data_IF_579592846864
#
_entry.id   IF_579592846864
#
_cell.length_a   1.000
_cell.length_b   1.000
_cell.length_c   1.000
_cell.angle_alpha   90.00
_cell.angle_beta   90.00
_cell.angle_gamma   90.00
#
_symmetry.space_group_name_H-M   'P 1'
#
loop_
_entity.id
_entity.type
_entity.pdbx_description
1 polymer ?
#
# COMPACT_ATOMS: atom_id res chain seq x y z
N UNK A 1 34.41 -43.52 10.72
CA UNK A 1 35.52 -42.24 11.56
C UNK A 1 35.54 -41.10 10.53
N UNK A 2 34.56 -40.66 10.71
CA UNK A 2 34.09 -39.05 9.91
C UNK A 2 35.27 -38.33 9.37
N UNK A 3 35.61 -38.32 8.13
CA UNK A 3 36.12 -37.23 7.68
C UNK A 3 35.36 -35.91 7.28
N UNK A 4 35.39 -34.80 8.38
CA UNK A 4 34.55 -33.45 8.17
C UNK A 4 35.35 -32.62 7.64
N UNK A 5 34.88 -32.52 6.02
CA UNK A 5 36.22 -31.85 5.33
C UNK A 5 35.79 -30.54 5.57
N UNK A 6 36.80 -29.90 6.32
CA UNK A 6 36.30 -28.16 6.32
C UNK A 6 36.24 -27.37 5.08
N UNK A 7 35.15 -27.26 5.29
CA UNK A 7 35.54 -26.04 3.91
C UNK A 7 36.07 -25.16 3.97
N UNK A 8 37.01 -24.58 3.34
CA UNK A 8 37.73 -22.59 3.52
C UNK A 8 36.68 -21.92 3.40
N UNK A 9 36.90 -21.11 4.83
CA UNK A 9 35.84 -19.68 4.81
C UNK A 9 36.16 -18.87 3.44
N UNK A 10 36.91 -18.83 2.36
CA UNK A 10 37.00 -18.31 1.21
C UNK A 10 35.83 -18.98 0.49
N UNK A 11 36.00 -20.15 0.40
CA UNK A 11 34.82 -20.70 -0.36
C UNK A 11 33.51 -20.05 0.32
N UNK A 12 32.85 -20.26 1.34
CA UNK A 12 32.07 -19.25 2.00
C UNK A 12 31.64 -18.71 1.81
N UNK A 13 32.43 -17.50 1.84
CA UNK A 13 32.48 -15.96 1.55
C UNK A 13 31.83 -15.78 -0.37
N UNK A 14 32.73 -16.77 -0.76
CA UNK A 14 32.56 -17.02 -2.47
C UNK A 14 31.00 -17.04 -2.86
N UNK A 15 30.46 -18.23 -2.04
CA UNK A 15 29.41 -18.40 -2.27
C UNK A 15 28.39 -17.34 -1.64
N UNK A 16 28.51 -16.73 -0.83
CA UNK A 16 27.65 -15.80 0.05
C UNK A 16 27.60 -14.17 -1.08
N UNK A 17 28.52 -13.99 -1.80
CA UNK A 17 29.12 -12.75 -2.53
C UNK A 17 27.50 -13.39 -3.82
N UNK A 18 28.35 -14.38 -4.83
CA UNK A 18 27.25 -15.62 -5.66
C UNK A 18 25.58 -15.00 -5.55
N UNK A 19 25.13 -14.88 -4.21
CA UNK A 19 23.77 -14.93 -4.15
C UNK A 19 23.32 -13.77 -3.99
N UNK A 20 24.14 -12.72 -3.79
CA UNK A 20 23.77 -11.29 -3.89
C UNK A 20 23.26 -10.84 -5.28
N UNK A 21 23.68 -10.85 -6.11
CA UNK A 21 23.57 -10.95 -7.09
C UNK A 21 21.96 -10.78 -8.48
N UNK A 22 21.54 -11.48 -7.29
CA UNK A 22 20.45 -11.91 -8.22
C UNK A 22 19.31 -10.26 -7.51
N UNK A 23 19.91 -9.54 -8.49
CA UNK A 23 18.38 -8.14 -8.57
C UNK A 23 17.06 -8.74 -8.45
N UNK A 24 16.68 -8.02 -7.27
CA UNK A 24 15.10 -8.62 -6.80
C UNK A 24 14.45 -7.71 -8.67
N UNK A 25 13.86 -8.36 -9.28
CA UNK A 25 13.05 -7.80 -9.64
C UNK A 25 12.05 -6.68 -9.43
N UNK A 26 12.40 -5.17 -9.43
CA UNK A 26 11.62 -3.73 -9.36
C UNK A 26 10.44 -3.99 -10.09
N UNK A 27 9.02 -5.11 -9.60
CA UNK A 27 8.04 -4.80 -9.95
C UNK A 27 7.57 -3.67 -9.75
N UNK A 28 7.02 -2.58 -10.79
CA UNK A 28 6.93 -1.39 -11.13
C UNK A 28 5.47 -0.98 -9.99
N UNK A 29 5.52 0.03 -9.06
CA UNK A 29 4.80 0.01 -8.06
C UNK A 29 3.45 0.50 -8.28
N UNK A 30 2.52 -0.36 -9.03
CA UNK A 30 0.84 -0.14 -9.45
C UNK A 30 0.69 -0.16 -8.00
N UNK A 31 -0.42 1.18 -8.26
CA UNK A 31 -1.11 1.28 -6.81
C UNK A 31 -2.30 0.20 -7.09
N UNK A 32 -2.70 -0.51 -5.97
CA UNK A 32 -3.95 -1.94 -6.06
C UNK A 32 -5.00 -0.88 -5.92
N UNK A 33 -5.50 -1.17 -7.10
CA UNK A 33 -7.03 -0.65 -7.97
C UNK A 33 -8.31 -1.63 -6.69
N UNK A 34 -9.20 -1.31 -6.71
CA UNK A 34 -10.26 -1.92 -6.06
C UNK A 34 -11.82 -1.25 -6.78
N UNK A 35 -12.44 -2.92 -7.09
CA UNK A 35 -13.45 -2.76 -7.77
C UNK A 35 -14.86 -1.98 -7.27
N UNK A 36 -16.09 -1.49 -7.90
CA UNK A 36 -17.14 -0.95 -7.04
C UNK A 36 -17.74 -2.01 -6.82
N UNK A 37 -18.02 -3.35 -6.88
CA UNK A 37 -18.80 -4.00 -6.14
C UNK A 37 -17.70 -5.16 -4.55
N UNK A 38 -16.69 -4.51 -4.79
CA UNK A 38 -15.73 -4.99 -3.86
C UNK A 38 -15.62 -3.81 -2.30
N UNK A 39 -15.74 -2.86 -2.82
CA UNK A 39 -16.15 -1.41 -2.21
C UNK A 39 -17.11 -2.00 -1.25
N UNK A 40 -18.35 -1.89 -2.34
CA UNK A 40 -19.77 -1.84 -1.67
C UNK A 40 -19.95 -3.16 -0.83
N UNK A 41 -19.15 -4.06 -0.85
CA UNK A 41 -19.52 -5.86 0.06
C UNK A 41 -18.79 -5.13 1.37
N UNK A 42 -17.79 -4.07 1.74
CA UNK A 42 -17.15 -3.65 2.60
C UNK A 42 -17.66 -2.67 3.30
N UNK A 43 -18.59 -1.62 2.64
CA UNK A 43 -18.97 -0.29 3.81
C UNK A 43 -19.81 -0.61 4.78
N UNK A 44 -19.92 -1.21 5.07
CA UNK A 44 -20.11 -1.82 6.77
C UNK A 44 -18.97 -2.13 7.86
N UNK A 45 -18.33 -2.51 7.38
CA UNK A 45 -17.21 -3.08 8.00
C UNK A 45 -15.95 -1.72 8.46
N UNK A 46 -16.40 -2.02 9.96
CA UNK A 46 -15.30 -0.86 10.31
C UNK A 46 -13.98 -0.65 10.52
N UNK A 47 -13.20 -2.23 9.64
CA UNK A 47 -12.07 -1.34 9.61
C UNK A 47 -11.84 -0.86 8.30
N UNK A 48 -12.62 -0.76 7.49
CA UNK A 48 -12.94 0.45 6.15
C UNK A 48 -12.68 1.59 6.56
N UNK A 49 -11.81 2.45 5.91
CA UNK A 49 -11.80 4.33 5.70
C UNK A 49 -12.16 4.27 4.02
N UNK A 50 -13.09 5.17 3.89
CA UNK A 50 -12.99 5.66 2.54
C UNK A 50 -12.30 7.04 2.78
N UNK A 51 -11.85 7.63 1.76
CA UNK A 51 -11.32 8.79 1.83
C UNK A 51 -11.71 9.84 0.20
N UNK A 52 -12.60 10.86 0.36
CA UNK A 52 -12.47 11.30 -0.66
C UNK A 52 -11.68 12.47 -0.97
N UNK A 53 -11.00 12.36 -2.10
CA UNK A 53 -9.90 13.05 -2.50
C UNK A 53 -9.96 14.21 -3.74
N UNK A 54 -11.37 14.49 -3.97
CA UNK A 54 -11.90 14.97 -4.88
C UNK A 54 -11.28 16.62 -4.38
N UNK A 55 -11.07 17.35 -5.66
CA UNK A 55 -10.70 18.80 -5.78
C UNK A 55 -11.84 19.72 -6.00
N UNK A 56 -11.87 20.59 -5.08
CA UNK A 56 -12.19 21.73 -5.66
C UNK A 56 -13.98 21.79 -5.81
N UNK A 57 -14.52 21.89 -6.92
CA UNK A 57 -15.78 21.81 -7.50
C UNK A 57 -16.33 20.36 -7.41
N UNK A 58 -15.34 19.39 -7.81
CA UNK A 58 -15.78 17.88 -8.15
C UNK A 58 -16.53 17.33 -6.66
N UNK A 59 -16.10 17.99 -5.35
CA UNK A 59 -16.46 18.04 -4.29
C UNK A 59 -17.54 18.66 -3.67
N UNK A 60 -17.45 20.00 -4.34
CA UNK A 60 -18.52 21.27 -3.42
C UNK A 60 -19.99 21.07 -4.09
N UNK A 61 -19.73 20.71 -5.67
CA UNK A 61 -20.78 20.73 -6.35
C UNK A 61 -21.54 18.91 -6.57
N UNK A 62 -21.12 18.04 -5.48
CA UNK A 62 -21.17 16.75 -6.00
C UNK A 62 -22.75 16.58 -5.11
N UNK A 63 -23.36 16.25 -5.39
CA UNK A 63 -25.19 15.31 -5.40
C UNK A 63 -24.63 14.58 -4.21
N UNK A 64 -24.07 13.36 -4.76
CA UNK A 64 -23.77 12.35 -4.32
C UNK A 64 -22.02 11.99 -3.70
N UNK A 65 -22.04 11.11 -2.63
CA UNK A 65 -20.75 11.13 -1.77
C UNK A 65 -21.09 9.16 -1.35
N UNK A 66 -19.96 8.52 -1.47
CA UNK A 66 -20.24 7.15 -0.76
C UNK A 66 -20.07 7.50 0.84
N UNK A 67 -21.43 6.41 0.97
CA UNK A 67 -21.57 6.14 2.59
C UNK A 67 -20.25 5.84 3.54
N UNK A 68 -20.28 6.87 4.69
CA UNK A 68 -19.38 6.56 5.57
C UNK A 68 -18.09 6.78 5.13
N UNK A 69 -18.11 7.76 3.53
CA UNK A 69 -16.59 8.85 3.51
C UNK A 69 -16.48 9.65 4.09
N UNK A 70 -15.11 10.34 4.50
CA UNK A 70 -14.46 10.99 5.12
C UNK A 70 -13.89 12.22 3.66
N UNK A 71 -13.65 13.40 3.75
CA UNK A 71 -13.29 14.64 3.26
C UNK A 71 -11.66 14.41 3.35
N UNK A 72 -10.60 14.18 2.73
CA UNK A 72 -9.33 14.50 2.70
C UNK A 72 -8.45 15.47 1.99
N UNK A 73 -9.09 16.09 2.25
CA UNK A 73 -8.20 17.54 1.40
C UNK A 73 -7.21 17.74 0.63
N UNK A 74 -7.40 17.21 -1.04
CA UNK A 74 -6.14 16.89 -1.66
C UNK A 74 -5.01 18.02 -1.27
N UNK A 75 -5.15 19.09 -1.48
CA UNK A 75 -4.23 20.35 -1.21
C UNK A 75 -3.86 20.29 0.46
N UNK A 76 -3.91 19.89 1.13
CA UNK A 76 -3.64 19.58 2.82
C UNK A 76 -3.50 18.17 3.15
N UNK A 77 -3.00 17.81 2.06
CA UNK A 77 -1.94 16.20 2.47
C UNK A 77 -1.22 15.68 3.69
N UNK A 78 -0.59 17.23 4.13
CA UNK A 78 0.68 16.68 4.58
C UNK A 78 -0.53 17.03 6.52
N UNK A 79 -1.57 17.52 6.29
CA UNK A 79 -2.25 17.90 7.34
C UNK A 79 -3.04 16.63 8.06
N UNK A 80 -3.26 15.75 7.19
CA UNK A 80 -4.22 14.15 7.05
C UNK A 80 -3.31 13.31 7.01
N UNK A 81 -2.46 13.14 6.21
CA UNK A 81 -1.61 11.97 5.59
C UNK A 81 -1.11 10.95 6.73
N UNK A 82 -0.93 11.68 7.87
CA UNK A 82 -0.52 11.08 9.13
C UNK A 82 -1.21 10.65 10.36
N UNK A 83 -2.70 11.43 10.15
CA UNK A 83 -4.07 11.04 11.24
C UNK A 83 -4.63 10.11 10.89
N UNK A 84 -4.31 9.17 9.98
CA UNK A 84 -5.07 7.53 9.65
C UNK A 84 -4.61 6.84 10.17
N UNK A 85 -4.96 5.62 11.45
CA UNK A 85 -4.21 4.33 11.45
C UNK A 85 -3.81 3.58 10.50
N UNK A 86 -2.41 3.17 10.11
CA UNK A 86 -1.80 2.29 9.06
C UNK A 86 -2.41 0.78 9.16
N UNK A 87 -3.10 0.46 9.92
CA UNK A 87 -3.16 -1.20 10.21
C UNK A 87 -4.81 -1.17 10.00
N UNK A 88 -5.51 -0.10 9.40
CA UNK A 88 -6.92 -0.24 8.45
C UNK A 88 -6.50 -0.11 7.23
N UNK A 89 -7.75 -0.63 6.64
CA UNK A 89 -7.67 -0.15 4.98
C UNK A 89 -8.34 0.53 4.95
N UNK A 90 -6.95 1.72 3.70
CA UNK A 90 -7.84 2.92 3.32
C UNK A 90 -7.97 3.05 2.08
N UNK A 91 -9.39 3.55 1.61
CA UNK A 91 -9.59 3.75 -0.01
C UNK A 91 -9.70 4.71 -0.45
N UNK A 92 -8.99 5.38 -1.33
CA UNK A 92 -8.97 7.02 -1.53
C UNK A 92 -9.74 6.89 -2.80
N UNK A 93 -10.71 7.90 -3.11
CA UNK A 93 -11.31 7.95 -4.60
C UNK A 93 -11.33 9.32 -5.07
N UNK A 94 -11.13 9.49 -6.58
CA UNK A 94 -11.13 11.11 -6.83
C UNK A 94 -12.64 10.95 -7.85
N UNK A 95 -12.52 11.81 -8.41
CA UNK A 95 -13.80 12.39 -9.22
C UNK A 95 -13.68 11.22 -10.82
#
# INVERSE_FOLDING_TARGET
MNKHQRIPIVLLFALALVMTSMGTPQAGSDVPLMTIDELNAMLDDPDLLVLDVRRGKDWTSSEFKIKGATYAKPDAYDTWSNTYPKDKKIVLYCA
#
